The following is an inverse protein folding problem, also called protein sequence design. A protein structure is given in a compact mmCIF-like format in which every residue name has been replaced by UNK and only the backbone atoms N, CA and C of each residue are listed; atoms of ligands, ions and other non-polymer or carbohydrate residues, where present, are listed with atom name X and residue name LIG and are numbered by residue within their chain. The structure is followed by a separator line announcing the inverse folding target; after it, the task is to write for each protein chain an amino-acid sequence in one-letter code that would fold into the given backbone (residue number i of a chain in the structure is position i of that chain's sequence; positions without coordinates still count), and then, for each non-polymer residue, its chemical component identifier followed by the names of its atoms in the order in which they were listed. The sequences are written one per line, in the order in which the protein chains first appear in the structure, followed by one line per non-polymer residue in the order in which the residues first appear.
data_IF_507218686936
#
_entry.id   IF_507218686936
#
_cell.length_a   1.000
_cell.length_b   1.000
_cell.length_c   1.000
_cell.angle_alpha   90.00
_cell.angle_beta   90.00
_cell.angle_gamma   90.00
#
_symmetry.space_group_name_H-M   'P 1'
#
loop_
_entity.id
_entity.type
_entity.pdbx_description
1 polymer ?
#
# COMPACT_ATOMS: atom_id res chain seq x y z
N UNK A 1 33.84 4.73 -29.94
CA UNK A 1 33.52 3.38 -29.14
C UNK A 1 32.45 3.34 -28.20
N UNK A 2 32.36 4.84 -27.62
CA UNK A 2 31.06 4.83 -27.23
C UNK A 2 29.72 5.03 -27.58
N UNK A 3 29.16 5.61 -28.80
CA UNK A 3 28.44 5.59 -29.33
C UNK A 3 27.87 3.79 -29.62
N UNK A 4 28.42 3.03 -29.83
CA UNK A 4 27.73 1.88 -30.01
C UNK A 4 27.78 0.85 -29.25
N UNK A 5 28.00 1.52 -28.04
CA UNK A 5 27.85 0.45 -26.52
C UNK A 5 26.45 1.03 -25.99
N UNK A 6 26.28 2.32 -25.80
CA UNK A 6 25.00 2.87 -26.18
C UNK A 6 23.57 2.54 -26.61
N UNK A 7 24.11 2.53 -28.11
CA UNK A 7 23.06 1.72 -28.71
C UNK A 7 22.67 0.22 -28.95
N UNK A 8 23.60 -0.71 -28.04
CA UNK A 8 23.63 -1.81 -28.20
C UNK A 8 22.59 -1.71 -26.52
N UNK A 9 23.14 -1.41 -25.44
CA UNK A 9 22.37 -1.43 -24.14
C UNK A 9 20.81 -0.90 -24.50
N UNK A 10 20.44 0.42 -25.27
CA UNK A 10 19.10 0.56 -26.01
C UNK A 10 18.42 -0.33 -27.08
N UNK A 11 19.20 -1.05 -27.36
CA UNK A 11 18.44 -2.28 -28.38
C UNK A 11 17.86 -3.29 -27.38
N UNK A 12 18.79 -3.60 -26.18
CA UNK A 12 18.15 -4.63 -25.69
C UNK A 12 17.33 -4.46 -24.54
N UNK A 13 17.31 -3.21 -23.99
CA UNK A 13 16.32 -2.97 -23.30
C UNK A 13 15.08 -2.48 -23.97
N UNK A 14 15.00 -2.04 -25.37
CA UNK A 14 13.56 -2.29 -26.31
C UNK A 14 12.89 -3.34 -26.44
N UNK A 15 13.73 -3.93 -26.56
CA UNK A 15 13.33 -5.63 -26.68
C UNK A 15 13.00 -6.40 -25.29
N UNK A 16 13.04 -6.05 -24.05
CA UNK A 16 13.06 -6.35 -22.58
C UNK A 16 11.50 -5.81 -22.43
N UNK A 17 11.74 -4.33 -22.48
CA UNK A 17 10.19 -3.63 -22.73
C UNK A 17 9.25 -4.11 -23.76
N UNK A 18 9.43 -4.20 -24.73
CA UNK A 18 8.46 -4.99 -25.94
C UNK A 18 7.92 -6.43 -25.23
N UNK A 19 8.97 -7.31 -24.83
CA UNK A 19 8.35 -8.55 -24.27
C UNK A 19 7.42 -8.52 -23.30
N UNK A 20 7.77 -7.04 -22.34
CA UNK A 20 7.50 -7.28 -21.07
C UNK A 20 5.78 -6.61 -21.31
N UNK A 21 5.83 -5.73 -22.17
CA UNK A 21 4.41 -5.25 -22.59
C UNK A 21 3.56 -6.19 -23.38
N UNK A 22 3.91 -7.06 -23.99
CA UNK A 22 3.07 -8.15 -24.97
C UNK A 22 2.60 -9.01 -23.98
N UNK A 23 3.22 -9.44 -22.90
CA UNK A 23 2.76 -10.50 -21.62
C UNK A 23 1.96 -9.78 -20.54
N UNK A 24 1.99 -8.16 -20.65
CA UNK A 24 1.16 -7.84 -20.18
C UNK A 24 -0.43 -7.19 -20.04
N UNK A 25 -0.54 -7.24 -21.71
CA UNK A 25 -1.50 -7.24 -22.42
C UNK A 25 -2.31 -8.34 -22.72
N UNK A 26 -1.92 -9.55 -22.45
CA UNK A 26 -2.12 -10.72 -22.57
C UNK A 26 -2.53 -11.47 -21.35
N UNK A 27 -2.14 -10.77 -20.35
CA UNK A 27 -2.73 -11.01 -18.81
C UNK A 27 -3.32 -10.18 -18.38
N UNK A 28 -3.76 -8.72 -18.88
CA UNK A 28 -4.16 -7.95 -17.98
C UNK A 28 -3.77 -7.05 -17.10
N UNK A 29 -2.33 -7.12 -16.97
CA UNK A 29 -1.50 -6.48 -15.78
C UNK A 29 -0.88 -5.02 -16.56
N UNK A 30 -1.10 -4.41 -15.61
CA UNK A 30 -0.25 -2.60 -15.75
C UNK A 30 0.93 -2.81 -15.46
N UNK A 31 1.95 -1.91 -16.23
CA UNK A 31 3.63 -1.88 -15.95
C UNK A 31 3.67 -1.00 -15.49
N UNK A 32 4.40 -0.61 -14.54
CA UNK A 32 5.67 0.20 -14.14
C UNK A 32 6.42 0.18 -14.34
N UNK A 33 6.40 2.21 -14.91
CA UNK A 33 7.95 2.27 -15.67
C UNK A 33 8.69 3.01 -14.78
N UNK A 34 9.45 2.54 -14.28
CA UNK A 34 10.90 3.57 -12.87
C UNK A 34 11.99 4.01 -14.46
N UNK A 35 11.39 5.34 -14.28
CA UNK A 35 12.35 5.91 -15.42
C UNK A 35 12.46 7.73 -14.86
N UNK A 36 13.80 7.86 -14.84
CA UNK A 36 13.92 9.16 -14.71
C UNK A 36 14.29 10.47 -15.52
N UNK A 37 15.44 9.46 -16.53
CA UNK A 37 15.14 9.97 -17.96
C UNK A 37 14.61 10.22 -18.52
N UNK A 38 13.94 11.42 -19.13
CA UNK A 38 12.93 11.37 -20.15
C UNK A 38 12.47 11.09 -21.55
N UNK A 39 14.47 11.30 -22.01
CA UNK A 39 14.06 10.52 -23.46
C UNK A 39 14.09 8.97 -23.55
N UNK A 40 14.21 8.18 -22.24
CA UNK A 40 14.62 7.00 -22.34
C UNK A 40 12.96 6.54 -21.48
N UNK A 41 12.50 7.03 -21.12
CA UNK A 41 10.78 7.17 -21.00
C UNK A 41 9.88 7.52 -22.12
N UNK A 42 10.28 8.27 -22.88
CA UNK A 42 9.53 8.72 -24.19
C UNK A 42 9.63 7.42 -24.75
N UNK A 43 11.16 7.23 -25.41
CA UNK A 43 11.33 5.56 -25.76
C UNK A 43 10.85 4.17 -25.43
N UNK A 44 10.38 4.22 -23.90
CA UNK A 44 9.35 2.81 -23.86
C UNK A 44 8.10 3.42 -23.47
N UNK A 45 7.61 4.62 -23.86
CA UNK A 45 6.18 4.77 -23.97
C UNK A 45 5.71 4.61 -25.55
N UNK A 46 6.49 4.85 -26.14
CA UNK A 46 6.36 4.73 -27.88
C UNK A 46 6.15 2.86 -28.16
N UNK A 47 6.72 2.20 -27.16
CA UNK A 47 6.30 0.57 -27.35
C UNK A 47 5.02 0.29 -26.20
N UNK A 48 4.77 0.75 -25.19
CA UNK A 48 4.11 0.35 -24.41
C UNK A 48 2.79 0.94 -24.07
N UNK A 49 2.42 2.23 -24.91
CA UNK A 49 1.72 3.25 -24.32
C UNK A 49 -0.20 2.47 -24.40
N UNK A 50 0.03 1.95 -25.52
CA UNK A 50 -1.10 0.98 -25.63
C UNK A 50 -2.24 0.25 -24.25
N UNK A 51 -0.95 0.06 -23.46
CA UNK A 51 -1.33 -0.98 -22.24
C UNK A 51 -1.46 0.42 -20.99
N UNK A 52 -1.58 1.53 -21.33
CA UNK A 52 -1.48 2.38 -20.45
C UNK A 52 -0.57 2.49 -19.21
N UNK A 53 0.55 1.95 -19.31
CA UNK A 53 1.55 2.14 -17.68
C UNK A 53 1.40 3.32 -17.03
N UNK A 54 1.95 3.10 -16.08
CA UNK A 54 2.33 4.19 -15.13
C UNK A 54 4.17 4.48 -15.33
N UNK A 55 3.85 5.90 -15.52
CA UNK A 55 5.01 6.38 -16.02
C UNK A 55 5.89 7.07 -14.19
N UNK A 56 6.90 6.22 -13.52
CA UNK A 56 7.38 6.40 -12.16
C UNK A 56 8.48 7.01 -12.25
N UNK A 57 9.15 8.77 -11.92
CA UNK A 57 10.22 8.69 -12.27
C UNK A 57 10.19 10.24 -11.88
N UNK A 58 8.73 11.34 -12.37
CA UNK A 58 9.19 12.63 -11.98
C UNK A 58 9.56 13.12 -11.09
N UNK A 59 10.52 13.98 -10.54
CA UNK A 59 10.47 14.93 -9.65
C UNK A 59 11.48 16.84 -9.82
N UNK A 60 11.81 17.25 -8.85
CA UNK A 60 12.41 18.55 -9.32
C UNK A 60 12.83 18.97 -10.32
N UNK A 61 13.19 18.15 -10.97
CA UNK A 61 14.49 18.45 -12.08
C UNK A 61 13.91 18.20 -13.58
N UNK A 62 13.12 17.67 -13.43
CA UNK A 62 12.54 16.92 -14.83
C UNK A 62 10.83 17.04 -15.12
N UNK A 63 10.22 17.04 -13.81
CA UNK A 63 8.98 17.49 -13.89
C UNK A 63 7.93 17.90 -15.30
N UNK A 64 8.59 18.89 -15.66
CA UNK A 64 7.56 19.66 -16.92
C UNK A 64 7.78 18.76 -17.78
N UNK A 65 8.82 18.30 -18.30
CA UNK A 65 9.40 16.88 -19.36
C UNK A 65 8.02 15.87 -19.33
N UNK A 66 8.48 15.04 -18.08
CA UNK A 66 8.00 13.99 -18.15
C UNK A 66 6.17 14.41 -17.39
N UNK A 67 5.54 15.28 -17.24
CA UNK A 67 4.63 15.59 -17.27
C UNK A 67 3.73 15.95 -18.43
N UNK A 68 4.55 16.95 -19.69
CA UNK A 68 4.01 16.85 -21.23
C UNK A 68 4.15 15.00 -21.56
N UNK A 69 5.03 14.50 -21.58
CA UNK A 69 5.13 12.91 -22.12
C UNK A 69 3.74 12.33 -21.18
N UNK A 70 3.80 12.52 -20.30
CA UNK A 70 2.64 11.42 -19.49
C UNK A 70 1.16 12.33 -20.39
N UNK A 71 0.82 13.19 -19.96
CA UNK A 71 -0.31 13.83 -21.19
C UNK A 71 -0.69 13.35 -22.25
N UNK A 72 0.68 13.61 -23.29
CA UNK A 72 0.68 12.94 -24.59
C UNK A 72 -0.35 11.74 -25.06
N UNK A 73 0.90 10.76 -23.76
CA UNK A 73 0.49 9.52 -23.47
C UNK A 73 -0.70 8.76 -23.06
N UNK A 74 -1.13 9.89 -22.71
CA UNK A 74 -2.56 9.49 -21.41
C UNK A 74 -2.57 8.75 -20.46
N UNK A 75 -1.48 8.58 -20.18
CA UNK A 75 -0.89 7.76 -18.89
C UNK A 75 -1.02 8.17 -17.46
N UNK A 76 -0.75 7.72 -16.33
CA UNK A 76 -0.57 8.15 -15.14
C UNK A 76 0.88 8.18 -14.88
N UNK A 77 1.50 9.93 -13.88
CA UNK A 77 2.31 9.88 -13.91
C UNK A 77 2.84 9.62 -12.08
N UNK A 78 4.10 9.00 -11.78
CA UNK A 78 4.78 8.48 -11.08
C UNK A 78 5.58 9.80 -10.50
N UNK A 79 5.10 10.97 -9.05
CA UNK A 79 6.04 11.69 -8.74
C UNK A 79 7.31 11.70 -7.27
N UNK A 80 7.95 11.76 -7.32
CA UNK A 80 8.89 12.31 -6.21
C UNK A 80 9.53 13.09 -6.12
N UNK A 81 10.07 12.78 -4.58
CA UNK A 81 10.17 14.11 -3.73
C UNK A 81 12.07 13.45 -2.94
N UNK A 82 12.75 14.73 -2.81
CA UNK A 82 13.40 14.54 -1.29
C UNK A 82 13.24 14.22 -0.30
N UNK A 83 12.02 14.64 -0.17
CA UNK A 83 11.17 15.54 1.27
C UNK A 83 9.91 15.54 0.92
N UNK A 84 8.83 15.39 2.11
CA UNK A 84 7.73 16.22 1.74
C UNK A 84 7.27 17.42 1.14
N UNK A 85 7.85 18.19 1.50
CA UNK A 85 7.66 19.82 1.15
C UNK A 85 8.17 19.81 -0.23
N UNK A 86 9.28 19.11 -0.93
CA UNK A 86 9.53 18.90 -2.47
C UNK A 86 8.96 18.69 -3.18
N UNK A 87 8.38 17.22 -2.61
CA UNK A 87 6.90 16.32 -3.24
C UNK A 87 5.63 17.53 -3.51
N UNK A 88 5.62 17.80 -2.42
CA UNK A 88 3.97 19.39 -2.18
C UNK A 88 4.59 19.87 -3.73
N UNK A 89 5.52 20.92 -3.45
CA UNK A 89 5.52 21.72 -4.74
C UNK A 89 5.78 21.31 -5.55
N UNK A 90 6.26 19.95 -6.25
CA UNK A 90 6.58 19.19 -7.25
C UNK A 90 5.55 18.64 -8.01
N UNK A 91 4.61 18.55 -7.10
CA UNK A 91 2.51 18.36 -7.28
C UNK A 91 2.37 19.22 -7.88
N UNK A 92 2.13 20.61 -6.68
CA UNK A 92 1.56 21.68 -7.58
C UNK A 92 2.08 22.05 -8.44
N UNK A 93 2.96 22.16 -9.03
CA UNK A 93 3.50 22.81 -9.81
C UNK A 93 3.24 21.51 -11.37
N UNK A 94 3.09 20.31 -11.40
CA UNK A 94 2.32 19.55 -12.19
C UNK A 94 0.86 19.95 -12.61
N UNK A 95 0.30 19.62 -11.17
CA UNK A 95 -1.22 20.41 -11.17
C UNK A 95 -1.47 22.17 -12.12
N UNK A 96 -0.63 22.54 -11.52
CA UNK A 96 -0.85 24.05 -12.74
C UNK A 96 -0.46 23.79 -14.26
N UNK A 97 0.31 22.72 -14.51
CA UNK A 97 0.70 22.54 -15.54
C UNK A 97 -0.96 21.63 -16.54
N UNK A 98 -1.96 21.34 -15.22
CA UNK A 98 -2.95 20.70 -16.26
C UNK A 98 -2.95 19.04 -15.44
N UNK A 99 -2.04 18.66 -15.52
CA UNK A 99 -1.80 17.13 -15.32
C UNK A 99 -2.26 16.58 -14.20
N UNK A 100 -3.65 16.29 -13.34
CA UNK A 100 -4.18 15.61 -12.71
C UNK A 100 -4.02 14.12 -12.41
N UNK A 101 -3.89 13.20 -13.20
CA UNK A 101 -3.76 11.89 -13.25
C UNK A 101 -1.99 11.28 -12.75
N UNK A 102 -1.67 11.55 -11.48
CA UNK A 102 -1.09 11.25 -10.20
C UNK A 102 -0.70 10.27 -9.66
N UNK A 103 0.23 9.78 -9.36
CA UNK A 103 0.79 8.87 -7.72
C UNK A 103 1.76 9.48 -7.33
N UNK A 104 1.82 9.23 -5.84
CA UNK A 104 2.70 9.83 -5.34
C UNK A 104 3.69 8.59 -4.81
N UNK A 105 5.15 8.88 -5.30
CA UNK A 105 5.89 7.79 -4.75
C UNK A 105 6.85 8.44 -3.35
N UNK A 106 6.23 7.28 -2.28
CA UNK A 106 6.67 7.86 -0.99
C UNK A 106 7.98 6.93 -0.49
N UNK A 107 8.44 6.31 -1.72
CA UNK A 107 9.51 5.50 -1.17
C UNK A 107 11.11 6.43 -1.28
N UNK A 108 11.58 6.45 0.26
CA UNK A 108 12.76 7.21 0.47
C UNK A 108 14.14 6.42 0.31
N UNK A 109 14.81 6.71 1.01
CA UNK A 109 15.80 5.64 1.45
C UNK A 109 16.38 4.70 2.44
N UNK A 110 15.26 4.94 3.31
CA UNK A 110 15.39 4.21 4.56
C UNK A 110 14.01 3.56 4.67
N UNK A 111 13.66 2.56 5.47
CA UNK A 111 12.55 2.38 5.98
C UNK A 111 12.04 3.26 6.78
N UNK A 112 12.69 3.72 7.86
CA UNK A 112 12.28 4.78 8.82
C UNK A 112 11.70 5.95 8.20
N UNK A 113 12.57 6.61 6.96
CA UNK A 113 11.78 7.56 6.45
C UNK A 113 10.59 7.45 5.18
N UNK A 114 10.98 6.33 4.90
CA UNK A 114 9.20 5.63 3.73
C UNK A 114 8.42 5.99 4.77
N UNK A 115 8.49 5.25 5.95
CA UNK A 115 7.12 5.29 7.05
C UNK A 115 6.82 6.51 7.47
N UNK A 116 7.88 7.37 8.19
CA UNK A 116 7.48 8.84 8.14
C UNK A 116 6.71 9.30 7.07
N UNK A 117 7.46 9.58 5.77
CA UNK A 117 6.84 10.07 4.73
C UNK A 117 5.54 9.86 4.22
N UNK A 118 5.26 8.35 4.42
CA UNK A 118 3.76 8.03 3.92
C UNK A 118 2.36 8.26 4.68
N UNK A 119 2.92 8.28 6.23
CA UNK A 119 2.47 8.59 7.61
C UNK A 119 2.01 9.80 7.44
N UNK A 120 2.88 11.18 6.96
CA UNK A 120 2.80 12.83 7.03
C UNK A 120 1.86 12.72 5.35
N UNK A 121 2.04 12.19 4.47
CA UNK A 121 1.33 12.44 2.95
C UNK A 121 -0.47 12.09 3.56
N UNK A 122 -0.50 10.92 4.36
CA UNK A 122 -1.70 10.66 4.55
C UNK A 122 -2.35 11.60 5.85
N UNK A 123 -1.67 12.16 6.31
CA UNK A 123 -1.90 12.90 7.66
C UNK A 123 -2.55 14.53 6.93
N UNK A 124 -1.62 14.75 6.70
CA UNK A 124 -2.08 16.25 5.46
C UNK A 124 -3.12 16.41 4.88
N UNK A 125 -3.34 15.10 3.75
CA UNK A 125 -4.28 14.81 3.06
C UNK A 125 -5.98 14.75 3.87
N UNK A 126 -5.48 14.07 5.12
CA UNK A 126 -7.00 13.82 5.81
C UNK A 126 -7.32 14.88 6.76
N UNK A 127 -6.32 15.41 7.89
CA UNK A 127 -6.14 16.68 8.51
C UNK A 127 -6.30 18.19 8.13
N UNK A 128 -5.47 18.18 7.47
CA UNK A 128 -5.19 19.11 6.65
C UNK A 128 -5.97 20.26 5.50
N UNK A 129 -6.74 18.44 4.71
CA UNK A 129 -7.23 18.31 3.84
C UNK A 129 -6.73 19.09 2.71
N UNK A 130 -5.37 18.60 2.83
CA UNK A 130 -4.07 19.22 1.13
C UNK A 130 -4.67 18.36 0.43
N UNK A 131 -4.76 18.81 -0.80
CA UNK A 131 -5.30 17.91 -1.96
C UNK A 131 -4.48 17.58 -2.70
N UNK A 132 -3.03 18.25 -2.74
CA UNK A 132 -1.89 18.26 -3.25
C UNK A 132 -1.33 16.64 -2.94
N UNK A 133 -1.92 16.25 -1.88
CA UNK A 133 -1.51 14.56 -1.11
C UNK A 133 -2.83 13.98 -1.30
N UNK A 134 -3.75 13.96 -2.11
CA UNK A 134 -4.66 13.96 -2.37
C UNK A 134 -4.92 12.54 -3.02
N UNK A 135 -3.75 12.26 -4.15
CA UNK A 135 -3.34 10.76 -4.48
C UNK A 135 -2.98 9.15 -4.47
N UNK A 136 -3.25 8.96 -5.00
CA UNK A 136 -2.62 7.23 -4.60
C UNK A 136 -0.97 7.15 -4.39
N UNK A 137 -0.88 6.55 -3.47
CA UNK A 137 0.54 5.94 -3.16
C UNK A 137 1.32 5.18 -3.97
N UNK A 138 2.68 5.16 -4.38
CA UNK A 138 3.39 3.93 -4.35
C UNK A 138 4.29 3.70 -3.95
N UNK A 139 4.95 2.48 -3.17
CA UNK A 139 5.97 2.43 -2.22
C UNK A 139 6.63 1.32 -2.87
N UNK A 140 8.22 1.24 -3.46
CA UNK A 140 8.96 0.34 -3.39
C UNK A 140 9.76 -0.13 -2.34
N UNK A 141 9.16 -1.17 -1.92
CA UNK A 141 10.21 -2.22 -1.19
C UNK A 141 11.25 -2.89 -1.74
N UNK A 142 11.55 -3.42 -2.84
CA UNK A 142 12.67 -3.49 -3.36
C UNK A 142 13.44 -3.41 -3.16
N UNK A 143 13.26 -1.74 -2.91
CA UNK A 143 14.44 -1.15 -2.89
C UNK A 143 14.98 -0.34 -1.98
N UNK A 144 13.88 -0.62 -0.27
CA UNK A 144 14.31 -0.57 0.64
C UNK A 144 14.59 -1.66 1.67
N UNK A 145 14.44 -3.04 1.37
CA UNK A 145 14.52 -4.22 1.95
C UNK A 145 15.68 -5.03 1.47
N UNK A 146 16.90 -4.34 0.49
CA UNK A 146 17.80 -4.56 -0.06
C UNK A 146 17.79 -5.99 0.33
N UNK A 147 17.21 -6.93 -0.65
CA UNK A 147 17.12 -7.99 -0.70
C UNK A 147 16.85 -9.37 0.65
N UNK A 148 16.42 -8.68 1.33
CA UNK A 148 16.03 -9.61 2.68
C UNK A 148 14.09 -9.88 2.47
N UNK A 149 14.37 -10.99 2.06
CA UNK A 149 12.72 -11.63 2.00
C UNK A 149 11.83 -11.24 2.88
N UNK A 150 12.24 -11.61 4.29
CA UNK A 150 11.71 -11.33 5.37
C UNK A 150 10.99 -10.18 5.37
N UNK A 151 12.42 -9.27 5.72
CA UNK A 151 12.14 -7.82 5.76
C UNK A 151 10.89 -7.25 4.82
N UNK A 152 10.71 -8.01 3.72
CA UNK A 152 10.24 -7.28 2.64
C UNK A 152 8.87 -7.77 2.90
N UNK A 153 8.69 -8.91 3.39
CA UNK A 153 7.46 -9.89 3.76
C UNK A 153 6.94 -8.71 4.88
N UNK A 154 7.55 -8.41 6.02
CA UNK A 154 7.11 -7.90 6.83
C UNK A 154 6.46 -6.45 6.87
N UNK A 155 7.29 -5.73 5.90
CA UNK A 155 6.84 -3.98 5.45
C UNK A 155 5.68 -4.32 4.47
N UNK A 156 6.23 -5.32 3.36
CA UNK A 156 4.38 -5.68 2.56
C UNK A 156 3.32 -6.28 3.35
N UNK A 157 3.41 -6.70 4.46
CA UNK A 157 2.19 -6.58 5.22
C UNK A 157 1.92 -5.26 6.41
N UNK A 158 2.60 -4.48 6.66
CA UNK A 158 2.48 -2.94 6.61
C UNK A 158 1.92 -2.70 5.88
N UNK A 159 2.45 -2.14 5.22
CA UNK A 159 1.68 -0.78 3.96
C UNK A 159 0.60 -1.84 3.34
N UNK A 160 0.08 -3.10 3.18
CA UNK A 160 -0.96 -3.47 2.96
C UNK A 160 -2.10 -3.30 3.88
N UNK A 161 -1.80 -3.10 5.28
CA UNK A 161 -2.50 -2.74 6.00
C UNK A 161 -3.00 -1.12 6.09
N UNK A 162 -1.72 -0.19 5.82
CA UNK A 162 -2.11 0.87 6.09
C UNK A 162 -1.04 1.81 5.10
N UNK A 163 -1.55 2.66 4.08
CA UNK A 163 -0.80 3.66 3.55
C UNK A 163 -0.27 3.09 2.56
N UNK A 164 -0.24 1.95 1.79
CA UNK A 164 0.41 1.45 0.86
C UNK A 164 -0.82 1.27 -0.73
N UNK A 165 -0.68 1.91 -1.49
CA UNK A 165 -2.21 1.58 -2.55
C UNK A 165 -1.40 1.21 -3.39
N UNK A 166 -0.10 0.88 -3.55
CA UNK A 166 0.80 0.46 -4.80
C UNK A 166 2.07 -0.13 -4.46
N UNK A 167 2.64 -1.50 -4.16
CA UNK A 167 3.97 -1.95 -3.32
C UNK A 167 4.26 -2.73 -4.44
N UNK A 168 5.92 -2.07 -4.58
CA UNK A 168 6.54 -3.03 -5.77
C UNK A 168 8.06 -3.47 -4.74
N UNK A 169 7.67 -4.88 -5.38
CA UNK A 169 8.38 -5.93 -4.49
C UNK A 169 9.34 -6.21 -5.63
N UNK A 170 10.22 -7.08 -5.01
CA UNK A 170 11.55 -7.88 -5.84
C UNK A 170 10.72 -9.22 -6.62
N UNK A 171 10.66 -10.00 -5.50
CA UNK A 171 9.56 -11.01 -6.18
C UNK A 171 8.77 -11.55 -4.73
N UNK A 172 7.54 -11.88 -5.39
CA UNK A 172 6.21 -12.69 -4.72
C UNK A 172 5.77 -14.10 -5.32
N UNK A 173 6.32 -15.26 -4.14
CA UNK A 173 5.99 -16.64 -4.38
C UNK A 173 4.34 -16.66 -3.97
N UNK A 174 4.11 -18.12 -4.13
CA UNK A 174 2.41 -17.83 -3.38
C UNK A 174 2.85 -17.96 -1.55
N UNK A 175 4.08 -18.88 -0.83
CA UNK A 175 4.28 -18.22 0.13
C UNK A 175 3.71 -16.73 0.81
N UNK A 176 4.79 -15.88 -0.43
CA UNK A 176 4.26 -14.24 0.63
C UNK A 176 3.30 -14.12 0.46
N UNK A 177 2.08 -14.31 -0.75
CA UNK A 177 1.38 -13.78 -1.41
C UNK A 177 -0.03 -14.01 -0.58
N UNK A 178 -0.28 -15.71 -0.34
CA UNK A 178 -1.15 -15.83 0.91
C UNK A 178 -1.72 -15.72 1.78
N UNK A 179 -0.92 -15.20 2.63
CA UNK A 179 -0.38 -14.93 4.37
C UNK A 179 -1.16 -12.66 3.83
N UNK A 180 -0.59 -12.04 3.42
CA UNK A 180 -0.81 -10.78 2.53
C UNK A 180 -2.01 -10.37 2.04
N UNK A 181 -2.88 -11.71 1.14
CA UNK A 181 -3.73 -11.54 0.86
C UNK A 181 -5.02 -12.08 1.86
N UNK A 182 -4.82 -12.84 2.32
CA UNK A 182 -5.54 -12.92 4.38
C UNK A 182 -5.88 -11.92 4.72
N UNK A 183 -4.74 -11.56 5.13
CA UNK A 183 -4.51 -10.24 5.95
C UNK A 183 -5.63 -9.23 5.54
N UNK A 184 -5.00 -8.70 3.82
CA UNK A 184 -6.16 -7.04 3.11
C UNK A 184 -7.47 -8.49 3.39
N UNK A 185 -8.03 -9.49 2.78
CA UNK A 185 -9.02 -9.65 2.99
C UNK A 185 -9.41 -9.49 4.62
N UNK A 186 -9.26 -9.58 5.35
CA UNK A 186 -9.63 -9.22 6.76
C UNK A 186 -10.14 -7.61 7.28
N UNK A 187 -8.90 -7.01 6.90
CA UNK A 187 -8.96 -5.59 7.23
C UNK A 187 -10.14 -5.05 5.72
N UNK A 188 -10.12 -4.73 4.57
CA UNK A 188 -11.15 -4.41 3.79
C UNK A 188 -12.20 -5.04 3.34
N UNK A 189 -12.86 -6.46 3.90
CA UNK A 189 -14.01 -7.21 3.80
C UNK A 189 -14.63 -7.55 5.21
N UNK A 190 -14.18 -7.24 6.12
CA UNK A 190 -14.53 -7.18 7.19
C UNK A 190 -15.44 -6.18 8.04
N UNK A 191 -16.80 -5.95 9.06
CA UNK A 191 -17.51 -5.35 9.02
C UNK A 191 -15.93 -4.04 9.93
N UNK A 192 -16.01 -2.89 9.73
CA UNK A 192 -15.39 -1.81 10.50
C UNK A 192 -16.34 -1.23 11.96
N UNK A 193 -16.73 -1.92 12.47
CA UNK A 193 -17.30 -2.27 13.43
C UNK A 193 -17.42 -3.63 13.94
N UNK A 194 -16.38 -4.49 14.64
CA UNK A 194 -16.89 -5.73 14.67
C UNK A 194 -18.12 -5.75 15.66
N UNK A 195 -18.52 -7.27 15.20
CA UNK A 195 -19.65 -7.36 16.17
C UNK A 195 -19.82 -7.94 17.91
N UNK A 196 -20.16 -6.73 18.57
CA UNK A 196 -20.39 -6.31 20.39
C UNK A 196 -20.91 -7.10 20.88
N UNK A 197 -21.00 -7.93 22.06
CA UNK A 197 -22.07 -8.10 22.87
C UNK A 197 -22.27 -6.98 23.92
N UNK A 198 -23.18 -6.84 24.23
CA UNK A 198 -23.82 -5.52 25.56
C UNK A 198 -22.78 -6.36 26.76
N UNK A 199 -21.85 -5.22 26.95
CA UNK A 199 -21.20 -5.52 28.72
C UNK A 199 -22.14 -5.70 29.53
N UNK A 200 -22.21 -6.67 30.78
CA UNK A 200 -22.79 -6.74 31.39
C UNK A 200 -22.00 -8.37 32.54
N UNK A 201 -22.91 -9.31 33.14
CA UNK A 201 -22.73 -9.97 33.73
C UNK A 201 -23.32 -11.19 33.10
N UNK A 202 -22.55 -12.45 32.54
CA UNK A 202 -23.39 -13.56 32.24
C UNK A 202 -23.07 -14.62 32.83
N UNK A 203 -24.16 -14.94 33.24
CA UNK A 203 -24.08 -16.36 34.75
C UNK A 203 -24.25 -17.48 33.68
N UNK A 204 -23.23 -18.55 33.81
CA UNK A 204 -23.05 -19.14 33.11
C UNK A 204 -22.74 -20.66 33.68
N UNK A 205 -23.86 -22.23 33.32
CA UNK A 205 -23.48 -23.69 34.46
C UNK A 205 -24.36 -22.80 35.91
N UNK A 206 -25.50 -21.97 35.81
CA UNK A 206 -26.16 -22.01 37.01
C UNK A 206 -25.11 -21.17 38.29
N UNK A 207 -24.15 -20.51 37.88
CA UNK A 207 -23.68 -19.19 38.49
C UNK A 207 -24.54 -18.42 39.81
N UNK A 208 -24.43 -18.54 40.74
CA UNK A 208 -24.75 -17.67 41.63
C UNK A 208 -23.56 -16.65 42.12
N UNK A 209 -23.62 -15.61 43.37
CA UNK A 209 -22.66 -14.57 43.57
C UNK A 209 -21.71 -14.82 44.24
N UNK A 210 -21.34 -16.41 44.62
CA UNK A 210 -20.23 -16.97 45.27
C UNK A 210 -19.71 -17.61 44.28
N UNK A 211 -19.84 -17.86 42.65
CA UNK A 211 -19.20 -18.51 41.99
C UNK A 211 -18.05 -17.82 41.07
N UNK A 212 -17.39 -18.04 40.47
CA UNK A 212 -16.03 -17.50 39.93
C UNK A 212 -16.55 -16.51 39.22
N UNK A 213 -15.52 -15.28 39.13
CA UNK A 213 -16.20 -14.24 38.57
C UNK A 213 -14.42 -14.52 37.41
N UNK A 214 -14.90 -14.40 35.94
CA UNK A 214 -13.91 -14.28 34.59
C UNK A 214 -14.30 -12.91 33.90
N UNK A 215 -13.74 -12.76 33.13
CA UNK A 215 -13.49 -11.15 32.74
C UNK A 215 -12.68 -11.40 31.35
N UNK A 216 -13.82 -10.63 30.31
CA UNK A 216 -13.24 -10.70 28.91
C UNK A 216 -13.71 -9.30 28.12
N UNK A 217 -13.72 -9.00 27.16
CA UNK A 217 -14.04 -8.26 25.99
C UNK A 217 -15.19 -7.93 25.69
N UNK A 218 -15.75 -7.29 24.62
CA UNK A 218 -17.17 -7.18 24.47
C UNK A 218 -17.30 -7.55 23.08
N UNK A 219 -15.89 -8.02 22.43
CA UNK A 219 -15.80 -8.66 20.93
C UNK A 219 -16.96 -9.72 20.97
N UNK A 220 -17.84 -10.01 19.72
CA UNK A 220 -19.01 -11.44 19.96
C UNK A 220 -18.32 -12.95 19.31
N UNK A 221 -17.02 -12.91 19.10
CA UNK A 221 -16.28 -13.80 18.53
C UNK A 221 -15.86 -14.47 19.85
N UNK A 222 -14.98 -13.25 20.73
CA UNK A 222 -14.13 -13.45 21.88
C UNK A 222 -15.58 -14.22 22.62
N UNK A 223 -16.23 -13.48 23.18
CA UNK A 223 -17.30 -13.79 23.61
C UNK A 223 -18.18 -14.82 23.39
N UNK A 224 -18.38 -15.46 22.33
CA UNK A 224 -18.71 -16.70 21.74
C UNK A 224 -17.57 -18.02 21.80
N UNK A 225 -16.32 -17.73 22.00
CA UNK A 225 -15.22 -18.81 22.19
C UNK A 225 -15.29 -18.60 23.06
N UNK A 226 -14.84 -18.23 24.40
CA UNK A 226 -14.82 -17.80 26.04
C UNK A 226 -16.33 -18.78 26.40
N UNK A 227 -17.55 -18.42 26.33
CA UNK A 227 -18.85 -18.50 26.76
C UNK A 227 -18.71 -19.92 26.26
N UNK A 228 -18.61 -20.59 25.12
CA UNK A 228 -18.81 -21.83 24.55
C UNK A 228 -17.83 -23.02 25.52
N UNK A 229 -16.73 -22.72 25.87
CA UNK A 229 -15.45 -23.41 26.43
C UNK A 229 -15.88 -23.43 27.81
N UNK A 230 -16.59 -22.51 28.56
CA UNK A 230 -16.81 -22.40 30.01
C UNK A 230 -18.70 -23.09 30.09
N UNK A 231 -19.04 -23.05 29.00
CA UNK A 231 -20.42 -23.93 29.21
C UNK A 231 -20.16 -25.39 29.21
N UNK A 232 -18.75 -25.76 28.56
CA UNK A 232 -18.45 -27.31 28.08
C UNK A 232 -17.83 -27.86 29.48
N UNK A 233 -17.02 -26.79 29.85
CA UNK A 233 -16.39 -27.14 31.38
C UNK A 233 -17.38 -27.62 32.50
N UNK A 234 -18.82 -27.37 32.36
CA UNK A 234 -19.81 -27.15 33.28
C UNK A 234 -19.58 -26.48 34.92
N UNK A 235 -18.48 -25.86 34.90
CA UNK A 235 -18.16 -25.13 36.03
C UNK A 235 -19.03 -24.13 36.53
N UNK A 236 -19.68 -23.79 37.15
CA UNK A 236 -20.40 -21.94 37.56
C UNK A 236 -19.58 -21.44 37.82
N UNK A 237 -19.76 -20.56 36.46
CA UNK A 237 -18.82 -18.88 36.11
C UNK A 237 -19.72 -17.53 35.92
N UNK A 238 -19.22 -16.55 36.54
CA UNK A 238 -19.76 -15.24 36.23
C UNK A 238 -18.96 -14.54 35.31
N UNK A 239 -19.83 -14.65 33.88
CA UNK A 239 -18.96 -13.79 33.06
C UNK A 239 -18.86 -12.45 33.16
N UNK A 240 -18.12 -12.08 33.27
CA UNK A 240 -17.86 -10.18 32.81
C UNK A 240 -17.42 -9.74 31.67
N UNK A 241 -18.61 -9.05 30.64
CA UNK A 241 -18.74 -8.43 29.91
C UNK A 241 -18.11 -7.16 29.74
N UNK A 242 -16.85 -6.67 29.76
CA UNK A 242 -16.12 -5.10 29.83
C UNK A 242 -16.62 -4.66 28.46
N UNK A 243 -16.49 -3.35 27.84
CA UNK A 243 -16.71 -2.55 26.76
C UNK A 243 -15.13 -2.23 26.86
N UNK A 244 -14.58 -2.62 25.74
CA UNK A 244 -13.80 -2.12 24.63
C UNK A 244 -13.57 -0.97 23.94
N UNK A 245 -12.40 -0.13 24.28
CA UNK A 245 -12.57 0.67 23.52
C UNK A 245 -12.35 0.72 21.89
N UNK A 246 -12.91 1.40 20.90
CA UNK A 246 -12.50 0.99 19.85
C UNK A 246 -11.06 1.17 19.75
N UNK A 247 -10.26 0.63 19.24
CA UNK A 247 -8.68 0.70 19.05
C UNK A 247 -8.61 0.88 17.69
N UNK A 248 -9.78 0.86 16.70
CA UNK A 248 -9.81 1.17 15.01
C UNK A 248 -9.75 2.25 14.63
N UNK A 249 -9.41 3.85 15.58
CA UNK A 249 -9.98 4.97 14.77
C UNK A 249 -8.41 5.73 15.04
#
# INVERSE_FOLDING_TARGET
MRRDAVCKLCRKWRRQIRISCNESSSNRKVLVLGCEDAEAAKAALEVCKAGKPILNGANASNYEEMSKLATEAGVVLGVSGANIDELHDTVEAIEKLGNKNLVLDTTEATIKETFATTVQVRRASLKDTDRTFGYPSIVNLAKIAQGDRYMQQALLSLFTMKYGSIIVLEEMGYAEALPVFGLRQNVFTDPQKPMKVEPGIYPLNGADENSICLTTVDFALTYFLVSGELERSGVPVNLVINDAADFLY
#
